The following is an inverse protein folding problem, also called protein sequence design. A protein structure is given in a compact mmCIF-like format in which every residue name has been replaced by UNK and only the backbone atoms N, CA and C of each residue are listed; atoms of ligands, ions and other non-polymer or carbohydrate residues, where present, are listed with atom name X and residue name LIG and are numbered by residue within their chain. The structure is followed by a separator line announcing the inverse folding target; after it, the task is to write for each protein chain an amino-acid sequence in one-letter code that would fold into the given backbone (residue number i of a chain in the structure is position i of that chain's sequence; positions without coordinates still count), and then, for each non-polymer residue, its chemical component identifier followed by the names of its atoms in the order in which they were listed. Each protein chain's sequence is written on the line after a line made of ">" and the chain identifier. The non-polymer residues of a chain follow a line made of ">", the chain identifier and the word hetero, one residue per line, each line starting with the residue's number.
data_IF_016000187421
#
_entry.id   IF_016000187421
#
_cell.length_a   1.000
_cell.length_b   1.000
_cell.length_c   1.000
_cell.angle_alpha   90.00
_cell.angle_beta   90.00
_cell.angle_gamma   90.00
#
_symmetry.space_group_name_H-M   'P 1'
#
loop_
_entity.id
_entity.type
_entity.pdbx_description
1 polymer ?
#
# COMPACT_ATOMS: atom_id res chain seq x y z
N UNK A 1 7.42 -12.12 12.44
CA UNK A 1 7.56 -10.78 12.14
C UNK A 1 7.23 -9.84 11.28
N UNK A 2 7.54 -8.53 10.91
CA UNK A 2 6.89 -8.11 9.79
C UNK A 2 8.01 -7.30 9.59
N UNK A 3 7.85 -7.57 7.74
CA UNK A 3 9.17 -6.86 7.18
C UNK A 3 8.56 -6.22 6.38
N UNK A 4 9.13 -4.49 6.08
CA UNK A 4 8.08 -3.62 5.07
C UNK A 4 9.47 -3.38 3.83
N UNK A 5 8.94 -4.01 2.67
CA UNK A 5 9.17 -3.73 1.51
C UNK A 5 9.32 -2.52 0.62
N UNK A 6 9.95 -1.59 0.38
CA UNK A 6 10.18 -0.54 -1.12
C UNK A 6 10.11 -1.46 -1.94
N UNK A 7 8.96 -1.19 -3.34
CA UNK A 7 9.36 -1.72 -4.52
C UNK A 7 9.39 -0.60 -5.46
N UNK A 8 10.02 -0.62 -6.34
CA UNK A 8 10.64 0.67 -7.15
C UNK A 8 9.61 0.22 -8.44
N UNK A 9 9.54 1.87 -8.62
CA UNK A 9 8.08 1.79 -9.85
C UNK A 9 9.01 2.20 -11.11
N UNK A 10 8.59 1.67 -11.76
CA UNK A 10 9.39 1.37 -13.66
C UNK A 10 8.97 2.70 -14.13
N UNK A 11 8.29 3.84 -13.71
CA UNK A 11 7.82 4.73 -14.61
C UNK A 11 8.50 5.94 -14.39
N UNK A 12 9.67 6.33 -13.86
CA UNK A 12 10.87 7.00 -13.46
C UNK A 12 9.98 8.08 -12.48
N UNK A 13 9.40 7.90 -11.28
CA UNK A 13 8.53 8.44 -10.38
C UNK A 13 9.32 7.34 -9.36
N UNK A 14 9.77 8.65 -8.30
CA UNK A 14 10.40 8.33 -7.12
C UNK A 14 9.15 7.58 -6.29
N UNK A 15 9.94 6.63 -5.37
CA UNK A 15 8.30 5.47 -4.95
C UNK A 15 7.53 6.43 -3.84
N UNK A 16 6.54 6.35 -4.26
CA UNK A 16 5.50 6.86 -2.95
C UNK A 16 5.18 5.79 -1.60
N UNK A 17 4.60 6.29 -0.78
CA UNK A 17 3.92 4.96 0.13
C UNK A 17 3.39 3.88 -0.57
N UNK A 18 2.28 4.02 -1.59
CA UNK A 18 1.89 3.42 -2.44
C UNK A 18 2.71 1.83 -2.96
N UNK A 19 4.17 2.42 -2.73
CA UNK A 19 4.79 1.02 -3.34
C UNK A 19 5.23 0.32 -2.15
N UNK A 20 5.30 0.85 -0.78
CA UNK A 20 5.40 0.00 0.71
C UNK A 20 4.51 -1.64 0.71
N UNK A 21 5.01 -2.56 1.10
CA UNK A 21 4.32 -3.87 1.28
C UNK A 21 5.28 -4.04 2.46
N UNK A 22 3.80 -4.79 3.79
CA UNK A 22 4.45 -5.13 4.68
C UNK A 22 4.14 -6.83 4.51
N UNK A 23 4.59 -7.33 4.84
CA UNK A 23 4.89 -8.74 4.75
C UNK A 23 5.43 -9.23 6.16
N UNK A 24 4.28 -10.52 6.68
CA UNK A 24 4.50 -10.79 7.97
C UNK A 24 4.99 -12.45 7.09
N UNK A 25 6.49 -12.67 8.03
CA UNK A 25 7.00 -13.81 7.86
C UNK A 25 7.80 -14.54 9.28
N UNK A 26 7.87 -15.49 9.10
CA UNK A 26 8.45 -16.40 10.44
C UNK A 26 9.98 -16.71 10.27
N UNK A 27 10.63 -16.16 8.86
CA UNK A 27 11.53 -16.48 8.33
C UNK A 27 12.52 -14.92 9.58
N UNK A 28 13.80 -15.82 9.45
CA UNK A 28 14.71 -14.48 10.38
C UNK A 28 15.13 -13.90 9.62
N UNK A 29 15.88 -12.43 9.70
CA UNK A 29 16.08 -11.24 9.01
C UNK A 29 17.01 -11.68 7.51
N UNK A 30 18.27 -12.89 8.07
CA UNK A 30 19.11 -13.40 7.02
C UNK A 30 18.38 -14.13 5.96
N UNK A 31 17.34 -15.19 6.46
CA UNK A 31 16.58 -16.15 5.72
C UNK A 31 15.90 -15.11 4.43
N UNK A 32 14.99 -14.13 5.10
CA UNK A 32 14.76 -12.84 4.24
C UNK A 32 14.77 -12.66 3.36
N UNK A 33 16.20 -12.08 3.83
CA UNK A 33 17.16 -11.21 2.71
C UNK A 33 17.82 -12.47 1.57
N UNK A 34 17.87 -13.87 2.29
CA UNK A 34 18.27 -14.29 1.13
C UNK A 34 17.36 -14.81 -0.02
N UNK A 35 15.96 -15.22 0.72
CA UNK A 35 14.79 -15.32 0.26
C UNK A 35 14.31 -14.39 -1.44
N UNK A 36 14.62 -12.63 -0.83
CA UNK A 36 14.47 -11.32 -1.64
C UNK A 36 15.75 -12.17 -3.37
N UNK A 37 16.62 -12.12 -2.67
CA UNK A 37 17.95 -12.46 -3.43
C UNK A 37 17.78 -13.50 -4.62
N UNK A 38 17.17 -14.91 -4.11
CA UNK A 38 16.96 -16.26 -4.52
C UNK A 38 16.04 -15.77 -5.94
N UNK A 39 14.48 -15.06 -5.56
CA UNK A 39 13.82 -14.81 -6.47
C UNK A 39 13.99 -13.63 -7.74
N UNK A 40 15.24 -13.12 -7.31
CA UNK A 40 15.64 -11.81 -8.41
C UNK A 40 14.83 -10.52 -7.45
N UNK A 41 14.37 -10.57 -6.34
CA UNK A 41 13.71 -9.01 -6.14
C UNK A 41 14.49 -8.12 -5.38
N UNK A 42 15.50 -8.43 -5.01
CA UNK A 42 17.01 -7.79 -4.54
C UNK A 42 18.26 -7.97 -5.21
N UNK A 43 18.55 -7.21 -5.71
CA UNK A 43 20.24 -7.37 -6.18
C UNK A 43 20.87 -6.40 -5.50
N UNK A 44 22.52 -6.32 -5.56
CA UNK A 44 23.37 -5.28 -5.15
C UNK A 44 23.67 -4.31 -7.04
N UNK A 45 23.48 -5.00 -7.65
CA UNK A 45 23.68 -3.75 -9.31
C UNK A 45 22.14 -3.06 -8.65
N UNK A 46 21.92 -2.74 -8.24
CA UNK A 46 20.61 -1.20 -8.08
C UNK A 46 19.57 -1.24 -8.46
N UNK A 47 19.50 -2.92 -9.83
CA UNK A 47 18.32 -2.76 -11.06
C UNK A 47 16.67 -3.39 -10.53
N UNK A 48 17.02 -4.14 -8.88
CA UNK A 48 15.85 -4.68 -8.72
C UNK A 48 14.75 -4.23 -8.30
N UNK A 49 13.41 -5.25 -8.16
CA UNK A 49 12.56 -4.81 -7.85
C UNK A 49 12.34 -4.11 -6.53
N UNK A 50 12.45 -4.87 -5.32
CA UNK A 50 12.83 -4.06 -4.50
C UNK A 50 13.82 -3.26 -4.35
N UNK A 51 13.91 -2.23 -3.76
CA UNK A 51 14.85 -0.62 -3.79
C UNK A 51 14.92 -0.95 -2.31
N UNK A 52 14.63 -1.28 -1.17
CA UNK A 52 14.80 -1.13 0.27
C UNK A 52 14.14 -2.19 1.15
N UNK A 53 14.42 -2.53 2.24
CA UNK A 53 13.94 -3.20 2.82
C UNK A 53 14.25 -3.27 4.61
N UNK A 54 13.35 -3.24 5.48
CA UNK A 54 13.35 -3.25 6.90
C UNK A 54 12.42 -3.98 7.46
N UNK A 55 13.11 -4.04 8.94
CA UNK A 55 11.98 -4.90 9.83
C UNK A 55 11.00 -3.38 10.62
N UNK A 56 10.21 -3.67 10.71
CA UNK A 56 9.23 -2.56 11.01
C UNK A 56 8.38 -3.85 12.58
N UNK A 57 8.22 -3.01 13.64
CA UNK A 57 7.04 -3.10 14.70
C UNK A 57 6.10 -2.26 14.48
N UNK A 58 5.59 -2.42 14.16
CA UNK A 58 3.97 -2.33 14.07
C UNK A 58 2.77 -3.00 14.37
N UNK A 59 1.62 -2.50 15.06
CA UNK A 59 0.67 -3.06 15.26
C UNK A 59 -0.46 -3.17 13.78
N UNK A 60 0.25 -2.40 12.82
CA UNK A 60 -0.56 -2.53 11.75
C UNK A 60 -0.29 -3.89 10.84
N UNK A 61 -1.70 -4.49 10.44
CA UNK A 61 -1.45 -6.03 9.88
C UNK A 61 -0.65 -5.92 8.53
N UNK A 62 -0.40 -7.07 8.56
CA UNK A 62 0.29 -6.92 7.18
C UNK A 62 -0.36 -6.88 5.74
N UNK A 63 0.09 -6.52 4.71
CA UNK A 63 -0.32 -6.78 3.65
C UNK A 63 -0.94 -7.97 2.87
N UNK A 64 0.10 -8.89 3.59
CA UNK A 64 0.70 -10.59 2.71
C UNK A 64 1.36 -11.32 4.23
N UNK A 65 1.00 -12.57 4.02
CA UNK A 65 1.39 -13.99 4.53
C UNK A 65 2.30 -14.50 3.88
N UNK A 66 3.53 -14.27 3.72
CA UNK A 66 4.61 -14.96 3.26
C UNK A 66 4.70 -16.61 3.16
N UNK A 67 4.22 -17.08 4.42
CA UNK A 67 4.44 -18.62 4.12
C UNK A 67 3.04 -19.22 3.54
N UNK A 68 2.24 -18.28 2.89
CA UNK A 68 0.26 -18.82 2.72
C UNK A 68 0.26 -18.03 1.46
N UNK A 69 1.05 -16.82 1.04
CA UNK A 69 0.51 -15.95 -0.06
C UNK A 69 1.47 -15.57 -1.19
N UNK A 70 2.42 -16.10 -1.23
CA UNK A 70 4.14 -15.64 -1.47
C UNK A 70 3.95 -15.67 -3.30
N UNK A 71 2.88 -16.43 -3.91
CA UNK A 71 2.59 -16.42 -4.94
C UNK A 71 2.03 -14.94 -5.25
N UNK A 72 1.30 -14.64 -4.51
CA UNK A 72 0.44 -13.42 -4.54
C UNK A 72 1.19 -12.03 -4.38
N UNK A 73 2.14 -11.77 -3.64
CA UNK A 73 2.91 -11.04 -2.75
C UNK A 73 3.73 -10.89 -4.35
N UNK A 74 4.61 -11.77 -5.02
CA UNK A 74 5.00 -11.70 -6.26
C UNK A 74 4.65 -10.80 -7.41
N UNK A 75 3.15 -11.41 -7.64
CA UNK A 75 2.28 -10.83 -8.57
C UNK A 75 2.07 -9.18 -8.07
N UNK A 76 1.86 -8.65 -6.73
CA UNK A 76 1.77 -7.50 -6.71
C UNK A 76 3.02 -6.63 -6.98
N UNK A 77 4.17 -7.51 -6.56
CA UNK A 77 5.69 -6.57 -7.29
C UNK A 77 5.53 -6.29 -8.19
N UNK A 78 5.53 -7.13 -8.89
CA UNK A 78 5.41 -7.04 -10.67
C UNK A 78 4.38 -6.19 -11.14
N UNK A 79 3.00 -5.89 -10.44
CA UNK A 79 1.74 -5.25 -10.80
C UNK A 79 2.40 -3.81 -10.42
N UNK A 80 3.06 -3.55 -9.02
CA UNK A 80 3.93 -2.26 -8.70
C UNK A 80 5.04 -1.53 -9.75
N UNK A 81 5.70 -2.30 -10.28
CA UNK A 81 6.76 -2.17 -11.38
C UNK A 81 6.04 -1.46 -12.52
N UNK A 82 5.10 -2.49 -12.89
CA UNK A 82 4.73 -2.27 -14.46
C UNK A 82 3.05 -2.20 -13.87
N UNK A 83 2.95 -0.91 -13.38
CA UNK A 83 1.16 0.00 -12.72
C UNK A 83 1.05 -0.24 -14.02
N UNK A 84 -0.38 -1.08 -14.33
CA UNK A 84 -1.30 -1.09 -15.49
C UNK A 84 -1.66 0.63 -16.12
N UNK A 85 -1.21 1.35 -16.91
CA UNK A 85 -1.66 2.77 -17.60
C UNK A 85 -2.97 3.25 -16.74
N UNK A 86 -2.96 4.05 -15.75
CA UNK A 86 -4.05 4.52 -15.23
C UNK A 86 -5.35 4.59 -16.02
N UNK A 87 -6.30 3.21 -15.73
CA UNK A 87 -7.78 3.98 -15.89
C UNK A 87 -8.19 4.84 -15.31
N UNK A 88 -8.48 5.78 -15.61
CA UNK A 88 -8.64 7.19 -15.22
C UNK A 88 -9.67 7.07 -13.90
N UNK A 89 -10.06 6.83 -12.82
CA UNK A 89 -10.68 6.42 -11.88
C UNK A 89 -11.88 7.70 -12.69
N UNK A 90 -13.26 7.17 -12.46
CA UNK A 90 -14.25 8.46 -12.55
C UNK A 90 -13.80 9.17 -11.28
N UNK A 91 -13.99 10.73 -11.46
CA UNK A 91 -14.19 11.45 -10.75
C UNK A 91 -15.27 11.28 -9.82
N UNK A 92 -15.46 10.78 -8.40
CA UNK A 92 -16.62 10.36 -7.74
C UNK A 92 -17.04 12.06 -7.52
N UNK A 93 -17.97 12.45 -8.61
CA UNK A 93 -18.18 13.42 -8.38
C UNK A 93 -19.20 13.70 -6.97
N UNK A 94 -18.41 14.53 -5.90
CA UNK A 94 -18.90 15.21 -4.36
C UNK A 94 -20.99 15.40 -4.78
N UNK A 95 -21.66 14.52 -4.80
CA UNK A 95 -22.53 15.14 -4.78
C UNK A 95 -22.63 16.22 -3.42
N UNK A 96 -23.20 17.65 -3.73
CA UNK A 96 -23.12 18.39 -2.56
C UNK A 96 -24.59 18.13 -1.90
N UNK A 97 -24.06 17.95 -0.56
CA UNK A 97 -25.17 17.81 0.49
C UNK A 97 -25.61 18.86 0.95
N UNK A 98 -27.25 19.47 0.09
CA UNK A 98 -28.28 20.24 0.36
C UNK A 98 -28.82 19.75 1.73
N UNK A 99 -28.54 20.53 2.82
CA UNK A 99 -28.96 20.43 4.11
C UNK A 99 -30.59 21.48 4.02
N UNK A 100 -31.50 20.43 4.44
CA UNK A 100 -32.91 20.73 4.66
C UNK A 100 -32.54 22.46 5.86
N UNK A 101 -33.06 23.09 5.30
CA UNK A 101 -33.44 24.81 5.99
C UNK A 101 -34.39 24.54 7.01
N UNK A 102 -34.29 23.53 8.40
CA UNK A 102 -35.20 23.91 8.95
C UNK A 102 -34.86 25.55 9.32
N UNK A 103 -35.63 26.53 9.25
CA UNK A 103 -36.17 27.46 10.48
C UNK A 103 -36.65 26.89 11.74
N UNK A 104 -36.00 27.84 12.62
CA UNK A 104 -35.96 27.13 13.98
C UNK A 104 -36.50 29.06 14.58
N UNK A 105 -37.63 29.10 15.36
CA UNK A 105 -38.18 29.78 16.03
C UNK A 105 -39.49 30.60 15.44
N UNK A 106 -40.43 31.06 16.12
CA UNK A 106 -40.71 31.43 17.59
C UNK A 106 -41.96 31.27 18.69
N UNK A 107 -42.18 30.80 19.26
CA UNK A 107 -42.90 30.54 20.33
C UNK A 107 -43.26 32.37 20.81
N UNK A 108 -44.21 32.84 21.06
CA UNK A 108 -44.65 33.59 21.80
C UNK A 108 -46.04 34.29 21.78
N UNK A 109 -46.81 33.57 23.10
CA UNK A 109 -47.77 33.84 24.01
C UNK A 109 -48.71 35.11 24.15
N UNK A 110 -49.53 35.45 24.41
CA UNK A 110 -50.24 36.50 25.09
C UNK A 110 -50.43 37.76 24.75
N UNK A 111 -51.65 38.15 24.68
CA UNK A 111 -52.31 37.95 25.76
C UNK A 111 -54.00 38.96 24.38
#
# INVERSE_FOLDING_TARGET
>A
MIYEILVRSNNGKAPTSDNLIWIESNLPTRSFEKWLVERNLLNHSGNAPVARWSIVQTQRPAHFVLSTQEKALEKRIASLMNPPKAVKKPVRATQPHVLPNFAINAFSMAA
#
